data_IF_950366947006
#
_entry.id   IF_950366947006
#
_cell.length_a   1.000
_cell.length_b   1.000
_cell.length_c   1.000
_cell.angle_alpha   90.00
_cell.angle_beta   90.00
_cell.angle_gamma   90.00
#
_symmetry.space_group_name_H-M   'P 1'
#
loop_
_entity.id
_entity.type
_entity.pdbx_description
1 polymer ?
#
# COMPACT_ATOMS: atom_id res chain seq x y z
N UNK A 1 -2.73 15.35 -10.72
CA UNK A 1 -3.32 14.74 -9.69
C UNK A 1 -3.34 13.10 -9.64
N UNK A 2 -3.49 12.33 -8.84
CA UNK A 2 -3.84 10.78 -8.72
C UNK A 2 -5.19 11.02 -8.01
N UNK A 3 -6.06 10.00 -8.90
CA UNK A 3 -7.76 10.32 -9.43
C UNK A 3 -7.88 8.57 -8.25
N UNK A 4 -9.15 8.52 -7.36
CA UNK A 4 -9.44 8.00 -6.58
C UNK A 4 -10.91 6.94 -7.45
N UNK A 5 -10.38 5.94 -7.82
CA UNK A 5 -11.92 5.53 -8.19
C UNK A 5 -13.04 5.03 -7.75
N UNK A 6 -14.30 5.12 -7.66
CA UNK A 6 -15.15 4.62 -6.34
C UNK A 6 -15.41 3.24 -6.62
N UNK A 7 -15.80 2.40 -5.60
CA UNK A 7 -16.31 1.57 -5.60
C UNK A 7 -17.88 1.10 -5.95
N UNK A 8 -18.11 0.61 -6.26
CA UNK A 8 -19.58 -0.52 -6.96
C UNK A 8 -20.79 -0.20 -5.77
N UNK A 9 -21.48 1.11 -6.20
CA UNK A 9 -22.23 1.11 -5.27
C UNK A 9 -23.62 -0.12 -5.42
N UNK A 10 -23.42 -0.33 -6.55
CA UNK A 10 -24.31 -1.64 -6.78
C UNK A 10 -23.93 -2.85 -5.56
N UNK A 11 -22.95 -2.92 -5.60
CA UNK A 11 -21.86 -4.13 -4.51
C UNK A 11 -22.04 -4.00 -3.25
N UNK A 12 -21.82 -2.76 -2.87
CA UNK A 12 -21.90 -1.80 -1.74
C UNK A 12 -23.60 -1.77 -1.03
N UNK A 13 -24.21 -2.04 -1.49
CA UNK A 13 -25.58 -1.68 -1.63
C UNK A 13 -26.40 -3.71 -1.22
N UNK A 14 -25.73 -4.59 -2.16
CA UNK A 14 -26.04 -6.12 -2.02
C UNK A 14 -25.19 -6.71 -0.36
N UNK A 15 -24.21 -5.75 -0.46
CA UNK A 15 -23.09 -6.47 0.70
C UNK A 15 -24.11 -5.93 2.07
N UNK A 16 -24.73 -4.75 1.97
CA UNK A 16 -25.08 -4.40 3.13
C UNK A 16 -26.52 -5.30 3.03
N UNK A 17 -27.44 -5.79 2.36
CA UNK A 17 -28.15 -5.98 2.07
C UNK A 17 -28.21 -7.55 2.85
N UNK A 18 -26.69 -7.89 2.57
CA UNK A 18 -27.10 -9.52 3.03
C UNK A 18 -25.66 -9.87 4.39
N UNK A 19 -26.02 -8.17 4.44
CA UNK A 19 -25.20 -8.20 6.16
C UNK A 19 -26.68 -8.54 7.31
N UNK A 20 -26.54 -8.75 8.58
CA UNK A 20 -26.94 -8.99 9.17
C UNK A 20 -27.60 -7.42 9.97
N UNK A 21 -26.78 -6.52 10.07
CA UNK A 21 -26.34 -5.41 10.41
C UNK A 21 -26.61 -4.15 9.68
N UNK A 22 -26.81 -4.49 7.84
CA UNK A 22 -27.31 -3.79 7.07
C UNK A 22 -25.93 -2.77 6.93
N UNK A 23 -24.26 -3.19 6.93
CA UNK A 23 -23.18 -1.68 7.47
C UNK A 23 -22.21 -3.00 6.46
N UNK A 24 -22.33 -4.16 6.22
CA UNK A 24 -20.60 -4.21 5.64
C UNK A 24 -20.30 -3.60 4.03
N UNK A 25 -20.88 -3.27 3.52
CA UNK A 25 -20.56 -2.62 2.07
C UNK A 25 -19.83 -0.97 3.09
N UNK A 26 -20.34 -0.52 3.45
CA UNK A 26 -20.18 0.55 3.87
C UNK A 26 -18.36 0.71 4.76
N UNK A 27 -18.75 -0.84 5.54
CA UNK A 27 -17.79 -0.51 5.96
C UNK A 27 -16.19 -0.98 5.07
N UNK A 28 -17.13 -1.92 3.98
CA UNK A 28 -15.94 -2.23 3.38
C UNK A 28 -15.01 -1.00 2.21
N UNK A 29 -16.28 0.27 2.25
CA UNK A 29 -16.06 1.32 1.53
C UNK A 29 -14.63 1.92 2.52
N UNK A 30 -14.93 2.41 3.88
CA UNK A 30 -14.25 3.20 4.28
C UNK A 30 -13.22 2.45 5.18
N UNK A 31 -12.75 1.22 4.38
CA UNK A 31 -11.85 0.55 4.47
C UNK A 31 -11.03 1.00 3.56
N UNK A 32 -11.46 0.78 2.34
CA UNK A 32 -10.82 1.20 1.00
C UNK A 32 -10.57 2.56 0.91
N UNK A 33 -11.13 3.74 1.15
CA UNK A 33 -11.36 4.91 1.54
C UNK A 33 -9.80 5.53 2.34
N UNK A 34 -9.96 5.05 3.37
CA UNK A 34 -8.48 5.11 3.87
C UNK A 34 -7.32 4.33 3.62
N UNK A 35 -6.95 3.41 2.98
CA UNK A 35 -6.09 2.92 2.32
C UNK A 35 -5.88 3.47 0.84
N UNK A 36 -6.80 4.24 0.11
CA UNK A 36 -6.34 5.32 -0.92
C UNK A 36 -5.19 6.50 -0.27
N UNK A 37 -6.40 7.15 1.13
CA UNK A 37 -5.39 8.22 1.42
C UNK A 37 -4.18 7.87 2.21
N UNK A 38 -4.32 6.76 2.56
CA UNK A 38 -2.44 6.33 2.70
C UNK A 38 -1.80 6.55 1.49
N UNK A 39 -2.18 5.56 0.30
CA UNK A 39 -1.46 5.94 -0.98
C UNK A 39 -1.03 7.37 -1.30
N UNK A 40 -1.94 8.11 -1.24
CA UNK A 40 -2.46 9.96 -1.63
C UNK A 40 -1.05 10.75 -0.89
N UNK A 41 -0.97 10.03 0.38
CA UNK A 41 0.04 10.66 1.54
C UNK A 41 1.30 10.50 1.19
N UNK A 42 1.68 9.50 0.68
CA UNK A 42 3.16 8.89 -0.14
C UNK A 42 4.01 9.80 -0.59
N UNK A 43 5.20 9.84 -0.13
CA UNK A 43 6.04 10.71 -1.09
C UNK A 43 6.48 10.03 -2.79
N UNK A 44 5.84 9.97 -3.24
CA UNK A 44 6.28 8.98 -4.45
C UNK A 44 5.77 9.82 -5.63
N UNK A 45 6.03 9.56 -7.17
CA UNK A 45 5.20 10.15 -8.33
C UNK A 45 3.93 10.27 -8.71
N UNK A 46 2.74 11.10 -8.65
CA UNK A 46 1.49 10.71 -9.24
C UNK A 46 1.40 9.67 -10.03
N UNK A 47 1.92 9.21 -11.19
CA UNK A 47 1.96 7.98 -11.78
C UNK A 47 2.23 6.77 -10.84
N UNK A 48 3.23 6.67 -10.09
CA UNK A 48 3.02 5.77 -9.04
C UNK A 48 1.84 5.56 -8.09
N UNK A 49 1.56 6.47 -7.61
CA UNK A 49 0.19 6.74 -6.86
C UNK A 49 -0.68 6.44 -7.56
N UNK A 50 -1.02 6.78 -9.34
CA UNK A 50 -2.21 5.87 -9.43
C UNK A 50 -2.16 4.60 -9.74
N UNK A 51 -0.98 4.33 -9.96
CA UNK A 51 -0.72 2.47 -10.26
C UNK A 51 -1.18 1.44 -9.19
N UNK A 52 -0.86 2.53 -8.08
CA UNK A 52 -0.89 2.04 -6.33
C UNK A 52 -2.57 2.05 -6.42
N UNK A 53 -3.11 3.02 -6.94
CA UNK A 53 -4.32 3.20 -6.28
C UNK A 53 -5.21 2.03 -7.10
N UNK A 54 -4.94 2.06 -8.27
CA UNK A 54 -5.39 1.04 -9.47
C UNK A 54 -5.24 0.09 -8.90
N UNK A 55 -4.22 -0.69 -8.41
CA UNK A 55 -4.04 -1.93 -7.75
C UNK A 55 -5.11 -1.98 -6.60
N UNK A 56 -4.80 -1.29 -6.23
CA UNK A 56 -5.66 -1.23 -4.87
C UNK A 56 -7.52 -1.48 -4.94
N UNK A 57 -7.74 -0.60 -6.05
CA UNK A 57 -9.17 -0.90 -6.67
C UNK A 57 -9.37 -1.82 -7.19
N UNK A 58 -8.65 -2.91 -7.58
CA UNK A 58 -8.77 -4.27 -8.47
C UNK A 58 -9.27 -5.17 -7.60
N UNK A 59 -8.14 -5.12 -6.64
CA UNK A 59 -7.88 -6.36 -5.15
C UNK A 59 -9.19 -5.80 -3.99
N UNK A 60 -9.55 -4.74 -4.44
CA UNK A 60 -10.73 -4.29 -3.23
C UNK A 60 -11.98 -4.52 -4.07
N UNK A 61 -12.09 -4.08 -4.92
CA UNK A 61 -13.09 -4.65 -5.96
C UNK A 61 -13.69 -6.07 -6.36
N UNK A 62 -12.48 -6.69 -5.91
CA UNK A 62 -12.81 -8.02 -5.97
C UNK A 62 -13.12 -9.15 -4.47
N UNK A 63 -12.83 -8.37 -3.14
CA UNK A 63 -13.41 -8.85 -2.14
C UNK A 63 -14.37 -8.19 -1.67
N UNK A 64 -15.45 -6.72 -2.51
CA UNK A 64 -16.42 -6.38 -2.13
C UNK A 64 -17.22 -7.41 -3.29
N UNK A 65 -17.09 -7.91 -4.39
CA UNK A 65 -17.91 -8.80 -5.28
C UNK A 65 -18.08 -9.87 -4.19
N UNK A 66 -16.95 -10.92 -3.30
CA UNK A 66 -17.00 -11.82 -2.32
C UNK A 66 -18.25 -11.38 -1.47
N UNK A 67 -18.02 -10.03 -0.51
CA UNK A 67 -19.00 -9.64 0.12
C UNK A 67 -20.34 -8.95 -0.21
N UNK A 68 -20.73 -9.18 -1.50
CA UNK A 68 -22.06 -8.69 -1.78
C UNK A 68 -22.47 -10.13 -2.30
N UNK A 69 -21.99 -11.19 -2.55
CA UNK A 69 -22.66 -12.28 -2.39
C UNK A 69 -22.56 -13.05 -1.16
N UNK A 70 -22.22 -12.20 -0.14
CA UNK A 70 -21.77 -13.59 0.99
C UNK A 70 -23.28 -12.79 1.79
N UNK A 71 -24.17 -14.69 2.13
CA UNK A 71 -25.14 -14.10 3.18
C UNK A 71 -24.53 -14.84 4.52
N UNK A 72 -24.96 -14.32 5.38
CA UNK A 72 -24.58 -14.98 6.79
C UNK A 72 -25.12 -15.93 7.14
N UNK A 73 -25.01 -16.99 7.83
CA UNK A 73 -25.88 -17.97 8.54
C UNK A 73 -26.86 -17.52 9.67
N UNK A 74 -26.84 -16.28 10.28
CA UNK A 74 -28.30 -15.48 10.53
C UNK A 74 -29.23 -15.07 9.66
N UNK A 75 -28.42 -14.84 8.60
CA UNK A 75 -29.40 -14.56 7.00
C UNK A 75 -30.68 -15.26 6.76
N UNK A 76 -29.14 -16.56 6.44
CA UNK A 76 -29.68 -17.35 5.36
C UNK A 76 -30.62 -18.56 6.63
N UNK A 77 -30.63 -18.71 7.75
CA UNK A 77 -31.17 -19.76 8.60
C UNK A 77 -32.36 -19.24 8.72
N UNK A 78 -33.22 -18.35 8.54
CA UNK A 78 -34.48 -18.26 8.87
C UNK A 78 -35.15 -18.13 7.42
N UNK A 79 -34.53 -17.64 6.53
CA UNK A 79 -34.85 -18.11 4.76
C UNK A 79 -34.83 -19.18 4.49
N UNK A 80 -34.53 -20.23 5.17
CA UNK A 80 -34.72 -21.29 4.69
C UNK A 80 -33.41 -21.88 3.55
N UNK A 81 -32.72 -20.68 3.65
CA UNK A 81 -31.36 -21.20 2.67
C UNK A 81 -30.19 -21.96 2.85
N UNK A 82 -29.42 -22.39 1.64
CA UNK A 82 -28.27 -23.05 2.21
C UNK A 82 -27.03 -22.30 2.20
N UNK A 83 -27.04 -22.19 3.72
CA UNK A 83 -25.92 -21.30 4.20
C UNK A 83 -24.72 -21.29 3.54
N UNK A 84 -24.10 -22.82 3.96
CA UNK A 84 -22.79 -23.27 2.97
C UNK A 84 -22.79 -22.85 2.01
N UNK A 85 -23.69 -22.82 1.11
CA UNK A 85 -23.22 -22.07 -0.31
C UNK A 85 -22.94 -20.61 -0.94
N UNK A 86 -23.74 -20.00 0.25
CA UNK A 86 -23.49 -18.84 0.61
C UNK A 86 -22.60 -17.80 1.17
N UNK A 87 -21.88 -18.94 2.06
CA UNK A 87 -20.69 -18.77 2.69
C UNK A 87 -19.69 -18.92 2.02
N UNK A 88 -19.11 -17.00 2.06
CA UNK A 88 -18.08 -16.77 1.27
C UNK A 88 -16.88 -16.43 2.14
N UNK A 89 -17.38 -16.57 3.52
CA UNK A 89 -16.70 -16.06 4.36
C UNK A 89 -14.91 -16.05 4.69
N UNK A 90 -14.39 -17.62 4.27
CA UNK A 90 -12.97 -17.76 3.33
C UNK A 90 -11.95 -17.30 2.57
N UNK A 91 -13.15 -16.77 1.77
CA UNK A 91 -12.75 -16.30 0.43
C UNK A 91 -12.50 -14.58 0.75
N UNK A 92 -13.12 -14.21 1.52
CA UNK A 92 -12.82 -12.56 1.80
C UNK A 92 -12.06 -12.71 2.74
N UNK A 93 -11.69 -13.67 3.96
CA UNK A 93 -10.38 -13.32 4.94
C UNK A 93 -9.60 -13.50 4.03
N UNK A 94 -8.91 -14.99 3.39
CA UNK A 94 -7.87 -14.96 2.08
C UNK A 94 -7.66 -13.60 1.59
N UNK A 95 -8.28 -12.65 0.46
CA UNK A 95 -8.68 -11.79 -0.25
C UNK A 95 -7.99 -10.56 0.38
N UNK A 96 -8.47 -10.75 1.85
CA UNK A 96 -8.66 -9.30 3.12
C UNK A 96 -6.88 -9.48 3.19
N UNK A 97 -6.74 -10.83 3.90
CA UNK A 97 -5.21 -10.75 4.34
C UNK A 97 -4.21 -10.54 2.97
N UNK A 98 -4.14 -11.31 2.06
CA UNK A 98 -3.09 -10.44 0.56
C UNK A 98 -3.46 -9.44 0.61
N UNK A 99 -4.59 -8.66 0.56
CA UNK A 99 -4.39 -7.18 0.56
C UNK A 99 -3.30 -6.74 1.84
N UNK A 100 -3.45 -7.02 2.91
CA UNK A 100 -3.20 -6.04 4.04
C UNK A 100 -1.66 -6.52 3.60
N UNK A 101 -1.28 -7.92 3.22
CA UNK A 101 0.41 -8.33 3.38
C UNK A 101 1.03 -7.53 2.23
N UNK A 102 0.38 -7.25 1.03
CA UNK A 102 0.76 -6.76 -0.54
C UNK A 102 0.71 -4.99 0.28
N UNK A 103 -0.18 -4.39 1.21
CA UNK A 103 0.13 -2.99 1.23
C UNK A 103 1.41 -2.64 2.30
N UNK A 104 1.28 -3.53 3.61
CA UNK A 104 2.67 -3.58 4.45
C UNK A 104 3.66 -3.67 3.35
N UNK A 105 4.02 -4.54 2.71
CA UNK A 105 5.35 -4.77 2.06
C UNK A 105 5.50 -3.59 0.75
N UNK A 106 4.68 -2.75 0.33
CA UNK A 106 4.80 -1.12 -0.39
C UNK A 106 5.08 -0.34 1.35
N UNK A 107 4.54 -0.38 2.10
CA UNK A 107 4.80 0.73 3.23
C UNK A 107 5.95 0.23 3.42
N UNK A 108 6.42 -0.75 3.71
CA UNK A 108 8.20 -0.95 4.32
C UNK A 108 9.38 -0.23 3.18
N UNK A 109 8.70 -0.56 2.03
CA UNK A 109 9.46 -0.12 0.63
C UNK A 109 9.82 1.19 0.55
N UNK A 110 8.25 1.99 0.71
CA UNK A 110 8.42 3.14 0.88
C UNK A 110 9.32 3.80 2.06
N UNK A 111 8.69 3.29 2.93
CA UNK A 111 9.63 3.78 4.37
C UNK A 111 11.65 3.64 3.88
N UNK A 112 11.75 2.37 3.56
CA UNK A 112 13.15 2.68 3.12
C UNK A 112 13.53 3.09 2.06
N UNK A 113 12.92 3.23 0.73
CA UNK A 113 12.69 4.69 0.03
C UNK A 113 13.75 5.80 0.68
N UNK A 114 12.14 5.98 1.97
CA UNK A 114 13.05 6.90 2.34
C UNK A 114 14.43 7.51 3.53
N UNK A 115 14.37 6.13 3.76
CA UNK A 115 16.40 6.38 4.65
C UNK A 115 17.42 6.92 3.54
N UNK A 116 17.59 8.21 4.04
CA UNK A 116 18.35 8.37 3.74
C UNK A 116 19.95 7.37 3.37
N UNK A 117 20.51 7.25 2.51
CA UNK A 117 21.79 6.48 2.17
C UNK A 117 22.69 6.95 2.89
N UNK A 118 23.05 6.28 3.64
CA UNK A 118 24.03 6.61 5.02
C UNK A 118 25.19 6.41 4.28
N UNK A 119 25.29 5.25 3.48
CA UNK A 119 26.45 5.07 2.52
C UNK A 119 27.12 6.51 1.68
N UNK A 120 25.73 7.20 1.05
CA UNK A 120 26.05 8.10 0.26
C UNK A 120 26.43 9.11 0.72
N UNK A 121 25.85 9.56 1.93
CA UNK A 121 26.43 10.92 3.05
C UNK A 121 27.96 10.41 3.77
N UNK A 122 27.53 9.20 3.90
CA UNK A 122 29.23 8.74 4.88
C UNK A 122 30.51 8.86 3.12
N UNK A 123 30.44 8.29 2.20
CA UNK A 123 31.09 8.19 1.23
C UNK A 123 31.47 9.72 1.04
N UNK A 124 30.38 10.57 0.77
CA UNK A 124 30.59 12.72 0.71
C UNK A 124 31.52 13.15 1.49
N UNK A 125 30.98 12.58 2.76
CA UNK A 125 31.99 12.94 4.13
C UNK A 125 33.21 12.73 3.83
N UNK A 126 33.46 11.27 2.86
CA UNK A 126 34.95 10.89 3.36
C UNK A 126 36.14 11.28 2.15
N UNK A 127 34.53 11.73 1.16
CA UNK A 127 35.28 12.41 -0.65
C UNK A 127 35.92 13.76 0.00
N UNK A 128 35.35 14.58 1.04
CA UNK A 128 35.44 16.12 1.28
C UNK A 128 36.56 16.25 2.46
N UNK A 129 36.47 15.26 3.27
CA UNK A 129 37.60 14.84 4.06
C UNK A 129 38.93 14.28 3.18
N UNK A 130 38.88 13.86 2.36
CA UNK A 130 40.20 13.96 1.66
C UNK A 130 40.52 14.87 0.76
N UNK A 131 39.91 15.78 0.17
CA UNK A 131 39.90 17.19 -0.34
C UNK A 131 40.34 18.21 0.58
N UNK A 132 40.21 18.05 1.66
CA UNK A 132 40.55 19.12 2.49
C UNK A 132 41.83 19.78 1.93
N UNK A 133 42.67 20.84 2.21
CA UNK A 133 44.00 21.24 1.81
C UNK A 133 44.55 21.07 3.07
N UNK A 134 44.34 21.11 4.33
CA UNK A 134 45.08 20.68 5.75
C UNK A 134 44.92 19.11 5.82
N UNK A 135 44.83 18.51 4.58
CA UNK A 135 44.58 16.86 5.04
C UNK A 135 46.29 16.38 4.55
N UNK A 136 47.08 16.12 5.83
CA UNK A 136 48.13 15.20 5.49
C UNK A 136 48.12 13.81 4.61
N UNK A 137 46.70 13.16 3.89
CA UNK A 137 46.95 12.89 2.88
C UNK A 137 46.45 12.75 1.08
N UNK A 138 46.48 14.50 1.18
CA UNK A 138 46.64 15.26 -0.06
C UNK A 138 48.01 15.01 -0.77
N UNK A 139 48.45 14.03 -1.56
CA UNK A 139 49.47 13.66 -2.18
C UNK A 139 50.19 15.13 -3.42
N UNK A 140 49.01 15.74 -3.49
CA UNK A 140 49.05 17.34 -4.29
C UNK A 140 50.99 18.09 -3.94
N UNK A 141 50.39 18.40 -2.90
CA UNK A 141 51.59 18.93 -2.30
C UNK A 141 53.44 17.76 -2.76
N UNK A 142 53.38 16.72 -2.18
CA UNK A 142 54.75 16.04 -2.91
C UNK A 142 54.75 15.38 -4.15
N UNK A 143 53.78 16.01 -5.50
CA UNK A 143 53.78 15.79 -6.87
C UNK A 143 54.08 16.71 -7.15
N UNK A 144 53.68 18.01 -6.83
CA UNK A 144 54.20 19.42 -7.49
C UNK A 144 55.83 19.47 -7.05
N UNK A 145 56.63 19.34 -6.34
CA UNK A 145 57.58 18.94 -5.88
C UNK A 145 58.56 17.61 -7.00
N UNK A 146 57.81 16.88 -7.34
CA UNK A 146 58.85 15.95 -8.21
C UNK A 146 58.46 16.79 -9.62
N UNK A 147 57.61 17.75 -10.20
CA UNK A 147 57.81 18.85 -11.16
C UNK A 147 58.64 19.77 -11.08
N UNK A 148 59.48 19.88 -10.30
CA UNK A 148 60.08 20.82 -9.88
C UNK A 148 61.61 20.38 -10.12
#
# INVERSE_FOLDING_TARGET
MAVVKKLSEGMIKSANYNSMMGKRGYLSKAGYETYAEKILSWPVSEEKKQKLLDKLYEKWSEILKYESQHVSVAVAGPARYNSRKLDKSGKILELSVAVSNWFNDLEEQIRQSQKKNDKAECLLEMIEFCRKEDNSGNPTCYLAALAS
#
